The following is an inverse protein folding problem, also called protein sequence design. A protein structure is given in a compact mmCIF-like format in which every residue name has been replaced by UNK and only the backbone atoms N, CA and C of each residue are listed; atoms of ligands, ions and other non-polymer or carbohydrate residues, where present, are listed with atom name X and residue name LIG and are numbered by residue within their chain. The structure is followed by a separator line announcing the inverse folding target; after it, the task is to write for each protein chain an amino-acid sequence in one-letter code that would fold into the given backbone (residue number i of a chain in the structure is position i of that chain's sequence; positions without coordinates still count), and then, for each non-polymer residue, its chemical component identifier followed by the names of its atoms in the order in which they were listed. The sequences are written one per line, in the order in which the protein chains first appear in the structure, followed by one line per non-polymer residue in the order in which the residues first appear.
data_IF_212464834830
#
_entry.id   IF_212464834830
#
_cell.length_a   1.000
_cell.length_b   1.000
_cell.length_c   1.000
_cell.angle_alpha   90.00
_cell.angle_beta   90.00
_cell.angle_gamma   90.00
#
_symmetry.space_group_name_H-M   'P 1'
#
loop_
_entity.id
_entity.type
_entity.pdbx_description
1 polymer ?
#
# COMPACT_ATOMS: atom_id res chain seq x y z
N UNK A 1 -0.61 -2.21 -19.98
CA UNK A 1 0.51 -1.52 -20.46
C UNK A 1 1.61 -2.22 -18.71
N UNK A 2 2.61 -1.99 -18.57
CA UNK A 2 3.86 -3.04 -17.60
C UNK A 2 3.26 -2.03 -16.64
N UNK A 3 2.26 -2.24 -15.57
CA UNK A 3 2.63 -1.41 -14.41
C UNK A 3 3.75 -1.43 -13.59
N UNK A 4 4.77 -0.27 -13.30
CA UNK A 4 5.67 -0.50 -12.86
C UNK A 4 5.61 0.21 -11.00
N UNK A 5 5.89 -0.77 -9.59
CA UNK A 5 5.49 -0.14 -8.87
C UNK A 5 6.76 0.74 -8.23
N UNK A 6 6.57 1.70 -7.73
CA UNK A 6 7.52 2.73 -7.22
C UNK A 6 7.69 2.16 -5.66
N UNK A 7 9.29 2.29 -5.36
CA UNK A 7 9.42 1.69 -4.17
C UNK A 7 9.51 3.34 -3.44
N UNK A 8 9.33 2.99 -1.91
CA UNK A 8 8.54 3.94 -1.26
C UNK A 8 10.04 4.75 -1.35
N UNK A 9 10.47 6.46 -1.19
CA UNK A 9 11.70 7.07 -0.72
C UNK A 9 11.27 8.42 -0.61
N UNK A 10 11.83 9.13 -0.09
CA UNK A 10 12.00 10.58 0.33
C UNK A 10 11.22 11.54 -0.52
N UNK A 11 11.72 11.00 -2.16
CA UNK A 11 11.15 12.23 -3.06
C UNK A 11 9.57 11.86 -3.39
N UNK A 12 9.07 10.83 -3.81
CA UNK A 12 7.74 10.12 -3.96
C UNK A 12 6.81 10.27 -2.26
N UNK A 13 7.41 10.44 -1.49
CA UNK A 13 6.13 10.50 -0.70
C UNK A 13 7.05 12.11 0.48
N UNK A 14 7.39 13.30 -0.76
CA UNK A 14 7.68 14.29 -0.07
C UNK A 14 6.34 15.26 0.20
N UNK A 15 5.19 14.70 -0.84
CA UNK A 15 4.08 15.36 -0.93
C UNK A 15 3.14 15.25 0.84
N UNK A 16 3.63 14.23 1.62
CA UNK A 16 2.62 13.94 2.60
C UNK A 16 3.60 14.26 3.64
N UNK A 17 5.30 14.96 4.34
CA UNK A 17 5.97 15.48 4.73
C UNK A 17 5.29 16.12 5.87
N UNK A 18 4.04 16.99 5.46
CA UNK A 18 3.49 17.81 6.41
C UNK A 18 2.16 17.22 7.15
N UNK A 19 2.22 15.66 6.70
CA UNK A 19 1.09 15.09 7.48
C UNK A 19 1.96 14.07 8.34
N UNK A 20 3.09 13.61 8.00
CA UNK A 20 4.11 12.27 9.37
C UNK A 20 5.44 12.64 8.98
N UNK A 21 6.39 12.06 9.62
CA UNK A 21 7.48 11.91 9.70
C UNK A 21 7.83 11.08 8.78
N UNK A 22 8.66 11.45 7.24
CA UNK A 22 8.92 10.26 6.17
C UNK A 22 10.41 9.44 6.82
N UNK A 23 10.71 9.59 7.35
CA UNK A 23 11.96 8.87 7.44
C UNK A 23 11.35 7.93 8.55
N UNK A 24 10.81 8.19 9.86
CA UNK A 24 9.86 7.44 10.70
C UNK A 24 9.10 6.28 10.03
N UNK A 25 8.37 6.81 8.30
CA UNK A 25 7.23 6.12 7.86
C UNK A 25 8.23 5.30 6.93
N UNK A 26 9.50 5.40 6.26
CA UNK A 26 10.44 4.46 5.61
C UNK A 26 10.85 3.43 6.45
N UNK A 27 11.22 3.56 7.86
CA UNK A 27 11.40 2.76 8.75
C UNK A 27 10.85 2.06 8.86
N UNK A 28 9.73 2.00 8.53
CA UNK A 28 8.40 0.74 8.77
C UNK A 28 8.55 0.22 7.66
N UNK A 29 8.52 -1.47 8.34
CA UNK A 29 8.68 -2.86 7.05
C UNK A 29 7.38 -2.56 7.00
N UNK A 30 6.32 -1.89 7.20
CA UNK A 30 5.15 -1.93 7.02
C UNK A 30 4.79 -1.21 4.95
N UNK A 31 3.53 -1.76 4.80
CA UNK A 31 2.63 -1.39 3.35
C UNK A 31 2.73 -0.14 2.78
N UNK A 32 1.97 0.60 4.17
CA UNK A 32 1.88 1.93 3.86
C UNK A 32 2.57 2.77 3.19
N UNK A 33 3.69 2.91 3.44
CA UNK A 33 4.63 3.78 2.79
C UNK A 33 5.10 3.67 1.24
N UNK A 34 4.77 1.91 0.65
CA UNK A 34 4.74 1.73 -0.61
C UNK A 34 2.84 2.05 -1.40
N UNK A 35 2.34 2.03 -0.92
CA UNK A 35 0.64 2.69 -0.92
C UNK A 35 0.43 3.81 -1.91
N UNK A 36 1.43 4.46 -0.45
CA UNK A 36 1.24 6.22 -0.89
C UNK A 36 2.27 6.20 -2.00
N UNK A 37 3.62 5.64 -1.89
CA UNK A 37 4.44 6.19 -3.07
C UNK A 37 3.79 5.69 -4.57
N UNK A 38 2.88 4.43 -4.28
CA UNK A 38 2.28 4.23 -5.83
C UNK A 38 0.65 5.11 -6.28
N UNK A 39 1.32 5.97 -5.82
CA UNK A 39 -0.58 6.91 -5.95
C UNK A 39 -1.76 6.78 -5.24
N UNK A 40 -1.38 6.25 -3.64
CA UNK A 40 -2.60 6.31 -3.09
C UNK A 40 -2.80 7.41 -2.10
N UNK A 41 -3.40 8.26 -1.91
CA UNK A 41 -3.32 9.42 -0.82
C UNK A 41 -3.32 8.77 1.00
N UNK A 42 -2.89 9.52 1.65
CA UNK A 42 -3.24 9.17 3.15
C UNK A 42 -4.52 9.66 3.68
N UNK A 43 -4.96 8.55 3.71
CA UNK A 43 -6.62 8.73 4.16
C UNK A 43 -7.19 7.83 4.80
N UNK A 44 -8.11 7.28 5.81
CA UNK A 44 -8.68 6.48 6.45
C UNK A 44 -8.58 4.93 5.72
N UNK A 45 -9.24 5.40 4.78
CA UNK A 45 -8.87 3.96 3.34
C UNK A 45 -7.67 3.31 3.11
N UNK A 46 -6.90 4.26 3.03
CA UNK A 46 -5.45 3.86 2.87
C UNK A 46 -4.86 2.98 3.72
N UNK A 47 -5.16 3.56 4.89
CA UNK A 47 -4.57 3.22 6.62
C UNK A 47 -5.09 1.99 6.73
N UNK A 48 -6.40 1.61 6.45
CA UNK A 48 -7.07 0.15 7.10
C UNK A 48 -6.63 -0.87 6.14
N UNK A 49 -6.59 -0.37 4.58
CA UNK A 49 -5.94 -0.96 3.94
C UNK A 49 -4.74 -1.92 3.79
N UNK A 50 -3.70 -0.77 4.35
CA UNK A 50 -2.18 -0.90 4.78
C UNK A 50 -2.30 -1.83 5.82
N UNK A 51 -3.07 -1.65 6.87
CA UNK A 51 -3.03 -3.02 8.05
C UNK A 51 -3.60 -3.97 7.97
N UNK A 52 -4.93 -3.90 7.37
CA UNK A 52 -5.39 -5.17 6.53
C UNK A 52 -4.17 -6.42 5.88
N UNK A 53 -3.18 -5.48 5.11
CA UNK A 53 -2.47 -6.22 4.48
C UNK A 53 -1.29 -6.69 5.84
N UNK A 54 -0.79 -5.59 6.33
CA UNK A 54 0.54 -5.77 7.27
C UNK A 54 0.07 -6.50 8.38
N UNK A 55 -1.10 -6.78 9.27
CA UNK A 55 -1.93 -7.86 9.37
C UNK A 55 -2.34 -9.21 8.93
N UNK A 56 -2.20 -9.37 7.76
CA UNK A 56 -2.67 -10.53 6.84
C UNK A 56 -1.62 -11.25 6.99
N UNK A 57 -1.50 -12.72 6.82
CA UNK A 57 -0.78 -13.94 6.95
C UNK A 57 -0.31 -14.12 5.09
N UNK A 58 -0.92 -13.72 4.29
CA UNK A 58 -1.41 -14.17 2.81
C UNK A 58 -2.02 -13.78 2.05
N UNK A 59 -1.99 -13.16 0.59
CA UNK A 59 -2.75 -12.48 -0.39
C UNK A 59 -4.23 -13.24 -0.12
N UNK A 60 -4.67 -14.35 -0.08
CA UNK A 60 -6.11 -14.84 -0.02
C UNK A 60 -6.81 -14.49 1.02
N UNK A 61 -5.99 -13.98 2.08
CA UNK A 61 -6.70 -13.50 3.42
C UNK A 61 -6.89 -12.06 3.31
N UNK A 62 -5.83 -10.96 2.57
CA UNK A 62 -5.86 -9.72 2.00
C UNK A 62 -7.51 -9.71 1.31
N UNK A 63 -7.37 -10.42 0.14
CA UNK A 63 -8.67 -10.51 -0.94
C UNK A 63 -9.61 -10.54 -0.02
N UNK A 64 -9.52 -11.98 0.70
CA UNK A 64 -10.69 -12.13 1.34
C UNK A 64 -11.70 -11.34 2.54
N UNK A 65 -10.80 -10.06 3.38
CA UNK A 65 -10.97 -9.41 4.35
C UNK A 65 -12.18 -8.71 4.20
N UNK A 66 -13.02 -8.84 5.78
CA UNK A 66 -14.53 -8.46 5.61
C UNK A 66 -14.46 -6.99 6.21
N UNK A 67 -12.91 -6.71 6.13
CA UNK A 67 -13.10 -5.19 6.87
C UNK A 67 -13.24 -4.01 5.15
N UNK A 68 -12.44 -4.62 4.18
CA UNK A 68 -12.24 -3.92 3.13
C UNK A 68 -12.63 -4.80 1.73
N UNK A 69 -13.72 -4.41 1.01
CA UNK A 69 -14.16 -5.16 0.00
C UNK A 69 -12.69 -4.90 -1.64
N UNK A 70 -11.47 -5.73 -1.50
CA UNK A 70 -10.86 -4.87 -2.46
C UNK A 70 -10.97 -5.45 -3.68
N UNK A 71 -12.14 -6.14 -4.02
CA UNK A 71 -12.69 -6.85 -5.49
C UNK A 71 -13.45 -5.55 -5.95
N UNK A 72 -13.74 -4.72 -4.87
CA UNK A 72 -14.24 -3.53 -5.60
C UNK A 72 -13.60 -2.17 -5.98
N UNK A 73 -12.36 -2.02 -5.53
CA UNK A 73 -11.66 -1.67 -6.69
C UNK A 73 -11.11 -1.68 -8.18
N UNK A 74 -10.55 -0.61 -8.78
CA UNK A 74 -10.64 -0.74 -9.75
C UNK A 74 -8.84 -1.91 -10.64
N UNK A 75 -9.23 -2.08 -11.72
CA UNK A 75 -8.33 -3.23 -12.27
C UNK A 75 -7.09 -2.64 -11.93
N UNK A 76 -6.90 -1.18 -12.22
CA UNK A 76 -5.79 -0.54 -12.15
C UNK A 76 -5.70 -1.01 -10.45
N UNK A 77 -6.53 -0.54 -9.66
CA UNK A 77 -5.36 -0.59 -8.65
C UNK A 77 -5.33 -1.83 -7.64
N UNK A 78 -6.16 -3.02 -8.19
CA UNK A 78 -5.82 -4.48 -7.95
C UNK A 78 -4.47 -4.61 -8.14
N UNK A 79 -4.29 -4.20 -9.73
CA UNK A 79 -3.19 -4.85 -10.20
C UNK A 79 -2.08 -4.50 -9.52
N UNK A 80 -1.60 -2.76 -9.39
CA UNK A 80 -0.69 -2.37 -8.28
C UNK A 80 -0.38 -3.14 -7.16
N UNK A 81 -1.56 -3.34 -6.33
CA UNK A 81 -2.00 -3.87 -4.80
C UNK A 81 -1.26 -5.15 -5.11
N UNK A 82 -1.53 -6.22 -6.49
CA UNK A 82 -0.65 -7.50 -6.39
C UNK A 82 0.73 -7.43 -6.87
N UNK A 83 1.13 -6.10 -7.12
CA UNK A 83 2.80 -6.02 -7.54
C UNK A 83 3.29 -5.74 -6.33
N UNK A 84 2.87 -4.97 -5.24
CA UNK A 84 3.06 -4.54 -3.75
C UNK A 84 3.51 -5.86 -3.52
N UNK A 85 1.97 -6.58 -2.96
CA UNK A 85 2.10 -8.51 -2.56
C UNK A 85 3.19 -8.84 -2.85
N UNK A 86 3.29 -9.18 -4.35
CA UNK A 86 4.73 -10.01 -4.61
C UNK A 86 5.82 -9.51 -4.26
N UNK A 87 6.12 -7.98 -3.76
CA UNK A 87 7.37 -7.42 -2.99
C UNK A 87 7.40 -8.15 -1.27
N UNK A 88 6.10 -8.49 -0.23
CA UNK A 88 5.96 -8.59 0.61
C UNK A 88 5.63 -10.22 1.13
N UNK A 89 5.17 -10.92 0.30
CA UNK A 89 4.56 -12.02 0.13
C UNK A 89 5.73 -13.28 0.17
N UNK A 90 6.35 -13.21 -1.37
CA UNK A 90 7.55 -13.53 -2.49
C UNK A 90 8.73 -13.15 -2.17
#
# INVERSE_FOLDING_TARGET
MTTTIVHPNIENLQQFSDSFDIEKLLQSEGVLPWLLANGWNYDDQSCLIANIIDESTSLDEVWDSKEFDFNALSDESKEKLNLIFEHFYL
#
